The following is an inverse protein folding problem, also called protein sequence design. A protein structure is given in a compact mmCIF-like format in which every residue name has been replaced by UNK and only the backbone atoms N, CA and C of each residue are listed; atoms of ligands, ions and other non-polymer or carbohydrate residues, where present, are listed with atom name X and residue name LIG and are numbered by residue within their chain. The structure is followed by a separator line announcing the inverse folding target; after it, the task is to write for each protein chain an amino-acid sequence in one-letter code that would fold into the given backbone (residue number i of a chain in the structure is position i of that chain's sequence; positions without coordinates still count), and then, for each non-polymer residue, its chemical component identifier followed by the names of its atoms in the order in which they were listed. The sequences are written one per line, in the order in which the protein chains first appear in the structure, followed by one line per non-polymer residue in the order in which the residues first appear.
data_IF_701540669273
#
_entry.id   IF_701540669273
#
_cell.length_a   1.000
_cell.length_b   1.000
_cell.length_c   1.000
_cell.angle_alpha   90.00
_cell.angle_beta   90.00
_cell.angle_gamma   90.00
#
_symmetry.space_group_name_H-M   'P 1'
#
loop_
_entity.id
_entity.type
_entity.pdbx_description
1 polymer ?
#
# COMPACT_ATOMS: atom_id res chain seq x y z
N UNK A 1 -14.89 1.36 -24.67
CA UNK A 1 -14.86 -0.02 -24.20
C UNK A 1 -15.11 -0.57 -25.83
N UNK A 2 -15.71 -0.33 -26.96
CA UNK A 2 -16.20 -1.78 -27.79
C UNK A 2 -14.95 -1.98 -28.36
N UNK A 3 -13.85 -0.86 -28.89
CA UNK A 3 -12.72 -1.24 -29.51
C UNK A 3 -11.94 -2.04 -28.69
N UNK A 4 -11.26 -1.75 -27.09
CA UNK A 4 -10.91 -2.33 -26.69
C UNK A 4 -10.89 -3.91 -26.09
N UNK A 5 -12.40 -3.88 -26.06
CA UNK A 5 -12.85 -5.52 -26.57
C UNK A 5 -12.98 -6.35 -27.59
N UNK A 6 -13.15 -5.36 -28.82
CA UNK A 6 -12.39 -6.25 -30.33
C UNK A 6 -11.22 -6.29 -30.58
N UNK A 7 -10.26 -5.37 -29.61
CA UNK A 7 -8.59 -5.76 -29.85
C UNK A 7 -8.24 -7.43 -28.71
N UNK A 8 -8.51 -7.37 -27.90
CA UNK A 8 -8.89 -8.61 -26.96
C UNK A 8 -8.64 -9.26 -27.57
N UNK A 9 -9.89 -9.76 -28.43
CA UNK A 9 -10.35 -11.08 -28.93
C UNK A 9 -9.49 -11.18 -30.13
N UNK A 10 -9.08 -10.59 -30.61
CA UNK A 10 -8.10 -10.52 -31.74
C UNK A 10 -6.94 -11.08 -31.73
N UNK A 11 -6.05 -10.40 -30.70
CA UNK A 11 -4.64 -10.42 -29.74
C UNK A 11 -4.54 -11.85 -29.05
N UNK A 12 -5.10 -11.83 -28.04
CA UNK A 12 -4.71 -13.29 -26.94
C UNK A 12 -6.28 -14.22 -26.80
N UNK A 13 -7.29 -14.38 -27.49
CA UNK A 13 -8.30 -15.13 -27.01
C UNK A 13 -8.88 -14.94 -25.90
N UNK A 14 -9.34 -16.14 -25.59
CA UNK A 14 -9.85 -16.87 -23.90
C UNK A 14 -9.22 -15.82 -22.83
N UNK A 15 -7.65 -15.57 -22.78
CA UNK A 15 -6.61 -15.30 -22.10
C UNK A 15 -7.19 -13.89 -21.82
N UNK A 16 -7.25 -13.29 -22.60
CA UNK A 16 -7.46 -11.92 -22.84
C UNK A 16 -9.75 -11.49 -21.40
N UNK A 17 -10.12 -12.60 -21.57
CA UNK A 17 -11.31 -12.55 -20.97
C UNK A 17 -11.19 -12.45 -19.39
N UNK A 18 -10.22 -13.81 -19.18
CA UNK A 18 -9.56 -13.80 -17.87
C UNK A 18 -8.82 -12.66 -17.18
N UNK A 19 -7.89 -11.72 -17.57
CA UNK A 19 -7.62 -10.52 -17.43
C UNK A 19 -8.39 -9.90 -16.96
N UNK A 20 -9.01 -9.37 -17.44
CA UNK A 20 -10.18 -8.47 -16.96
C UNK A 20 -10.97 -8.11 -15.94
N UNK A 21 -10.82 -9.21 -14.66
CA UNK A 21 -10.99 -9.77 -13.18
C UNK A 21 -9.64 -9.47 -12.68
N UNK A 22 -8.67 -9.63 -12.72
CA UNK A 22 -7.38 -9.44 -12.88
C UNK A 22 -6.87 -8.16 -12.49
N UNK A 23 -7.02 -7.05 -13.04
CA UNK A 23 -6.86 -5.99 -13.53
C UNK A 23 -7.73 -5.31 -12.42
N UNK A 24 -8.98 -5.53 -12.16
CA UNK A 24 -9.79 -4.82 -10.81
C UNK A 24 -9.35 -5.22 -9.79
N UNK A 25 -8.77 -6.94 -9.65
CA UNK A 25 -7.73 -7.32 -8.11
C UNK A 25 -6.86 -6.43 -8.09
N UNK A 26 -6.26 -5.84 -8.88
CA UNK A 26 -5.07 -5.05 -8.89
C UNK A 26 -5.44 -3.50 -8.38
N UNK A 27 -6.53 -3.04 -9.33
CA UNK A 27 -6.74 -1.83 -8.37
C UNK A 27 -7.45 -1.78 -6.92
N UNK A 28 -8.15 -2.72 -6.27
CA UNK A 28 -8.48 -2.90 -4.97
C UNK A 28 -7.60 -3.73 -4.32
N UNK A 29 -6.39 -4.24 -4.75
CA UNK A 29 -5.29 -4.65 -3.71
C UNK A 29 -4.46 -3.16 -3.69
N UNK A 30 -4.83 -2.07 -4.24
CA UNK A 30 -3.67 -0.61 -4.43
C UNK A 30 -4.68 0.08 -3.42
N UNK A 31 -6.15 -0.11 -3.29
CA UNK A 31 -6.97 0.62 -2.73
C UNK A 31 -6.94 0.56 -1.19
N UNK A 32 -5.79 -0.63 -0.66
CA UNK A 32 -5.46 -0.94 0.67
C UNK A 32 -4.77 0.16 1.11
N UNK A 33 -3.61 0.82 0.49
CA UNK A 33 -2.91 1.91 0.28
C UNK A 33 -3.68 3.16 0.84
N UNK A 34 -4.33 3.61 0.09
CA UNK A 34 -5.53 4.61 0.06
C UNK A 34 -6.12 4.48 2.06
N UNK A 35 -6.55 3.21 1.70
CA UNK A 35 -7.62 3.60 2.95
C UNK A 35 -6.33 3.25 4.22
N UNK A 36 -5.19 3.02 4.33
CA UNK A 36 -4.27 3.23 5.91
C UNK A 36 -4.04 4.46 5.42
N UNK A 37 -3.82 5.69 4.40
CA UNK A 37 -3.21 6.77 4.29
C UNK A 37 -5.20 7.87 5.29
N UNK A 38 -6.01 7.52 4.53
CA UNK A 38 -7.34 8.03 4.61
C UNK A 38 -7.60 7.49 6.52
N UNK A 39 -7.14 6.29 7.02
CA UNK A 39 -7.29 6.10 8.29
C UNK A 39 -5.87 7.13 9.21
N UNK A 40 -5.26 6.97 8.47
CA UNK A 40 -3.86 7.95 9.39
C UNK A 40 -4.85 9.63 9.15
N UNK A 41 -4.61 10.17 8.52
CA UNK A 41 -5.74 11.61 8.38
C UNK A 41 -7.13 11.24 9.48
N UNK A 42 -7.71 10.83 9.55
CA UNK A 42 -8.87 10.56 10.69
C UNK A 42 -8.60 9.93 11.71
N UNK A 43 -7.15 9.93 12.39
CA UNK A 43 -6.71 9.69 13.79
C UNK A 43 -6.36 11.07 13.84
N UNK A 44 -5.87 11.94 13.28
CA UNK A 44 -5.07 13.05 13.11
C UNK A 44 -6.43 14.16 13.76
N UNK A 45 -7.41 14.48 13.17
CA UNK A 45 -8.91 14.75 13.44
C UNK A 45 -9.43 14.13 14.58
N UNK A 46 -9.38 13.25 15.03
CA UNK A 46 -9.53 12.59 16.47
C UNK A 46 -9.44 13.51 17.43
N UNK A 47 -7.52 13.19 17.41
CA UNK A 47 -6.33 13.90 17.79
C UNK A 47 -6.86 14.95 18.25
N UNK A 48 -7.19 16.21 17.31
CA UNK A 48 -7.23 17.05 17.16
C UNK A 48 -8.02 17.58 17.64
N UNK A 49 -9.77 17.35 17.93
CA UNK A 49 -10.74 17.13 18.15
C UNK A 49 -10.69 17.42 19.57
N UNK A 50 -10.15 16.48 20.40
CA UNK A 50 -9.77 15.92 21.87
C UNK A 50 -9.00 16.84 22.51
N UNK A 51 -8.03 17.15 21.81
CA UNK A 51 -7.17 18.21 22.13
C UNK A 51 -7.79 19.56 22.38
N UNK A 52 -8.23 20.22 21.64
CA UNK A 52 -9.47 21.23 21.20
C UNK A 52 -10.37 21.15 22.87
N UNK A 53 -10.79 20.45 23.25
CA UNK A 53 -11.80 19.74 23.91
C UNK A 53 -11.23 20.29 25.28
N UNK A 54 -9.90 19.99 25.66
CA UNK A 54 -9.36 19.85 26.58
C UNK A 54 -8.20 21.34 26.96
N UNK A 55 -8.05 22.08 25.59
CA UNK A 55 -7.50 23.46 25.94
C UNK A 55 -9.18 23.86 26.38
N UNK A 56 -9.92 23.93 25.80
CA UNK A 56 -11.51 24.91 26.44
C UNK A 56 -11.43 24.37 27.59
N UNK A 57 -10.98 23.88 28.65
CA UNK A 57 -11.43 23.15 30.16
C UNK A 57 -10.61 23.58 30.67
N UNK A 58 -9.26 24.53 29.89
CA UNK A 58 -8.24 25.20 31.24
C UNK A 58 -7.62 24.21 31.82
N UNK A 59 -6.70 25.26 32.58
CA UNK A 59 -5.70 24.54 34.01
C UNK A 59 -5.09 23.52 33.51
N UNK A 60 -5.05 22.27 33.91
CA UNK A 60 -4.09 21.00 34.16
C UNK A 60 -4.47 20.40 33.06
N UNK A 61 -5.65 20.89 32.47
CA UNK A 61 -6.30 20.06 30.57
C UNK A 61 -5.19 20.61 30.07
N UNK A 62 -4.37 21.77 30.27
CA UNK A 62 -3.53 22.14 28.58
C UNK A 62 -2.22 21.27 28.90
N UNK A 63 -2.05 21.01 30.11
CA UNK A 63 -0.97 20.16 29.86
C UNK A 63 -1.05 18.41 29.74
N UNK A 64 -2.06 17.86 29.78
CA UNK A 64 -2.89 16.86 28.90
C UNK A 64 -3.15 17.33 27.60
N UNK A 65 -3.62 18.34 27.04
CA UNK A 65 -3.91 18.31 25.52
C UNK A 65 -2.50 18.83 24.82
N UNK A 66 -1.37 19.15 25.27
CA UNK A 66 -0.25 19.25 25.00
C UNK A 66 0.29 17.55 24.75
N UNK A 67 0.20 16.77 25.86
CA UNK A 67 1.21 15.63 25.63
C UNK A 67 0.43 14.77 24.53
N UNK A 68 -1.68 15.14 24.81
CA UNK A 68 -2.28 14.10 23.61
C UNK A 68 -1.42 14.60 22.22
N UNK A 69 -1.50 15.81 22.01
CA UNK A 69 -1.13 16.05 20.67
C UNK A 69 0.42 15.73 20.10
N UNK A 70 1.28 15.87 20.86
CA UNK A 70 2.48 15.56 20.80
C UNK A 70 2.40 13.48 20.38
N UNK A 71 2.18 13.05 22.15
CA UNK A 71 1.98 11.40 21.07
C UNK A 71 1.29 11.21 20.01
N UNK A 72 0.07 11.72 20.01
CA UNK A 72 -1.05 11.56 19.10
C UNK A 72 -0.21 11.44 17.59
N UNK A 73 0.34 12.27 17.32
CA UNK A 73 0.51 12.77 15.78
C UNK A 73 2.01 11.89 16.19
N UNK A 74 3.16 11.80 17.11
CA UNK A 74 4.01 10.68 16.54
C UNK A 74 3.71 9.40 16.49
N UNK A 75 2.58 8.73 17.03
CA UNK A 75 2.38 7.41 16.96
C UNK A 75 1.64 7.43 15.51
N UNK A 76 0.63 8.43 15.22
CA UNK A 76 0.18 8.21 13.68
C UNK A 76 1.31 8.41 12.69
N UNK A 77 2.03 9.44 12.91
CA UNK A 77 3.67 9.22 11.94
C UNK A 77 4.36 8.05 11.66
N UNK A 78 4.62 7.22 12.89
CA UNK A 78 5.32 6.11 12.86
C UNK A 78 3.97 4.89 12.12
N UNK A 79 2.76 5.17 12.38
CA UNK A 79 2.56 4.00 12.21
C UNK A 79 1.74 4.60 9.78
N UNK A 80 1.66 5.88 9.77
CA UNK A 80 1.61 6.34 8.39
C UNK A 80 2.92 5.81 7.60
N UNK A 81 3.92 5.45 8.23
CA UNK A 81 5.22 5.55 7.66
C UNK A 81 5.14 3.92 7.81
N UNK A 82 5.17 3.59 8.34
CA UNK A 82 5.62 1.67 8.34
C UNK A 82 3.95 1.15 7.59
N UNK A 83 3.00 1.45 7.61
CA UNK A 83 2.01 0.75 6.78
C UNK A 83 2.07 0.42 5.93
N UNK A 84 2.37 2.24 5.24
CA UNK A 84 1.96 2.18 3.63
C UNK A 84 3.34 0.95 3.10
N UNK A 85 4.58 1.02 3.51
CA UNK A 85 5.61 0.30 3.70
C UNK A 85 5.87 -1.37 3.32
N UNK A 86 5.06 -1.96 4.12
CA UNK A 86 4.59 -3.24 4.81
C UNK A 86 3.80 -3.72 3.83
N UNK A 87 2.80 -2.61 3.14
CA UNK A 87 2.16 -3.15 2.04
C UNK A 87 2.03 -3.21 0.94
N UNK A 88 3.04 -2.36 0.78
CA UNK A 88 3.67 -2.42 -0.51
C UNK A 88 4.63 -3.32 -1.00
N UNK A 89 5.73 -3.93 -0.01
CA UNK A 89 6.19 -4.97 0.33
C UNK A 89 5.30 -6.47 -0.28
N UNK A 90 4.00 -6.82 0.33
CA UNK A 90 3.41 -7.62 0.18
C UNK A 90 2.84 -7.60 -1.28
N UNK A 91 2.54 -6.24 -1.47
CA UNK A 91 1.96 -6.36 -2.89
C UNK A 91 3.07 -6.65 -4.09
N UNK A 92 4.24 -6.16 -3.82
CA UNK A 92 5.78 -6.55 -4.93
C UNK A 92 5.97 -8.27 -5.00
N UNK A 93 6.37 -8.55 -3.59
CA UNK A 93 6.19 -9.74 -3.25
C UNK A 93 5.23 -10.77 -3.84
N UNK A 94 3.87 -10.76 -3.68
CA UNK A 94 2.92 -11.86 -3.73
C UNK A 94 2.17 -11.30 -5.09
N UNK A 95 1.75 -10.21 -5.58
CA UNK A 95 1.39 -9.64 -7.23
C UNK A 95 2.28 -9.16 -7.87
N UNK A 96 3.62 -9.08 -7.73
CA UNK A 96 4.58 -8.73 -9.07
C UNK A 96 5.49 -9.67 -9.38
N UNK A 97 5.94 -10.70 -8.47
CA UNK A 97 6.57 -11.53 -8.64
C UNK A 97 5.67 -12.77 -9.00
N UNK A 98 4.69 -13.09 -8.85
CA UNK A 98 3.81 -14.18 -9.25
C UNK A 98 3.97 -14.33 -10.47
N UNK A 99 3.43 -13.12 -11.11
CA UNK A 99 2.80 -12.81 -12.20
C UNK A 99 4.05 -13.02 -13.27
N UNK A 100 5.02 -12.14 -12.99
CA UNK A 100 6.60 -11.71 -13.87
C UNK A 100 7.46 -12.50 -13.84
N UNK A 101 7.66 -13.54 -12.29
CA UNK A 101 8.81 -14.41 -12.18
C UNK A 101 8.15 -15.80 -12.64
N UNK A 102 8.93 -16.28 -13.88
CA UNK A 102 8.64 -17.52 -14.25
C UNK A 102 10.05 -18.60 -13.49
N UNK A 103 10.14 -19.25 -12.65
CA UNK A 103 10.83 -20.05 -11.97
C UNK A 103 11.37 -20.82 -13.28
N UNK A 104 12.79 -20.44 -13.39
CA UNK A 104 13.95 -21.23 -14.63
C UNK A 104 14.60 -20.03 -15.30
N UNK A 105 15.41 -19.01 -14.40
CA UNK A 105 16.34 -18.18 -14.72
C UNK A 105 17.58 -19.30 -14.45
N UNK A 106 18.40 -19.45 -16.01
CA UNK A 106 19.57 -19.87 -16.45
C UNK A 106 20.57 -19.22 -15.60
N UNK A 107 21.34 -19.92 -14.47
CA UNK A 107 22.62 -19.16 -14.07
C UNK A 107 23.28 -18.74 -14.78
N UNK A 108 24.26 -17.30 -14.78
CA UNK A 108 24.71 -16.96 -15.58
C UNK A 108 26.32 -17.88 -15.45
N UNK A 109 26.83 -18.46 -16.10
CA UNK A 109 28.13 -19.34 -15.80
C UNK A 109 29.29 -18.36 -16.60
N UNK A 110 29.70 -17.12 -15.93
CA UNK A 110 31.00 -16.30 -16.85
C UNK A 110 31.98 -17.61 -17.57
N UNK A 111 31.59 -17.25 -18.70
CA UNK A 111 33.09 -17.87 -19.41
C UNK A 111 34.19 -17.70 -19.15
N UNK A 112 34.76 -18.85 -18.11
CA UNK A 112 36.43 -19.42 -17.82
C UNK A 112 36.55 -19.46 -16.96
N UNK A 113 35.24 -19.97 -15.95
CA UNK A 113 35.84 -20.78 -14.15
C UNK A 113 36.09 -22.52 -14.75
N UNK A 114 37.26 -22.72 -15.27
CA UNK A 114 37.63 -24.50 -14.82
C UNK A 114 37.71 -24.16 -13.20
N UNK A 115 37.41 -25.22 -12.51
CA UNK A 115 37.10 -25.01 -11.19
C UNK A 115 37.41 -26.54 -11.35
N UNK A 116 38.70 -26.87 -11.07
CA UNK A 116 39.52 -28.62 -10.72
C UNK A 116 38.70 -29.16 -9.70
#
# INVERSE_FOLDING_TARGET
CAVSIVLLWLGEGVKGLIEIPSIFSNILSYARLMAIGLASVKLAEVVNEFATEFIHQGGIYIFYAVLLLVVGHVINNALGIIGPFLHSLRLHYVEFFTKFFKGGGKEYIPFGREID
#
